data_IF_715377982605
#
_entry.id   IF_715377982605
#
_cell.length_a   1.000
_cell.length_b   1.000
_cell.length_c   1.000
_cell.angle_alpha   90.00
_cell.angle_beta   90.00
_cell.angle_gamma   90.00
#
_symmetry.space_group_name_H-M   'P 1'
#
loop_
_entity.id
_entity.type
_entity.pdbx_description
1 polymer ?
#
# COMPACT_ATOMS: atom_id res chain seq x y z
N UNK A 1 -35.54 8.58 41.15
CA UNK A 1 -35.11 9.31 39.52
C UNK A 1 -34.02 9.08 38.97
N UNK A 2 -32.84 8.40 40.17
CA UNK A 2 -31.38 8.61 39.36
C UNK A 2 -31.18 7.46 38.26
N UNK A 3 -31.59 6.35 37.94
CA UNK A 3 -31.30 5.29 36.66
C UNK A 3 -31.07 5.91 35.80
N UNK A 4 -32.06 6.97 35.22
CA UNK A 4 -31.94 7.55 33.85
C UNK A 4 -31.24 8.16 33.30
N UNK A 5 -30.63 9.14 34.41
CA UNK A 5 -29.54 10.20 34.24
C UNK A 5 -27.90 9.31 33.88
N UNK A 6 -28.05 8.21 34.44
CA UNK A 6 -26.73 7.39 34.59
C UNK A 6 -26.70 6.74 32.49
N UNK A 7 -28.01 6.19 31.97
CA UNK A 7 -28.20 5.61 30.95
C UNK A 7 -27.85 6.08 29.85
N UNK A 8 -28.19 7.27 29.79
CA UNK A 8 -27.69 8.46 28.89
C UNK A 8 -25.88 8.46 27.97
N UNK A 9 -25.63 8.61 29.69
CA UNK A 9 -23.76 8.60 29.11
C UNK A 9 -23.25 7.45 28.74
N UNK A 10 -23.53 6.76 29.48
CA UNK A 10 -23.07 5.05 29.35
C UNK A 10 -23.86 4.74 28.05
N UNK A 11 -24.31 4.92 27.12
CA UNK A 11 -25.12 4.72 25.68
C UNK A 11 -24.50 5.89 24.85
N UNK A 12 -24.00 6.82 25.05
CA UNK A 12 -22.93 7.58 24.21
C UNK A 12 -21.52 6.85 24.60
N UNK A 13 -20.63 6.90 25.18
CA UNK A 13 -19.61 6.24 25.70
C UNK A 13 -19.74 4.86 24.82
N UNK A 14 -20.98 3.78 24.38
CA UNK A 14 -21.12 2.81 23.89
C UNK A 14 -21.05 2.82 22.75
N UNK A 15 -22.15 4.19 22.28
CA UNK A 15 -21.31 4.72 20.45
C UNK A 15 -20.38 5.13 20.42
N UNK A 16 -19.90 5.61 20.73
CA UNK A 16 -18.76 6.22 20.67
C UNK A 16 -17.21 5.53 20.40
N UNK A 17 -17.49 3.98 21.43
CA UNK A 17 -16.79 3.09 21.45
C UNK A 17 -16.80 2.28 20.29
N UNK A 18 -17.88 1.30 19.97
CA UNK A 18 -18.18 1.46 18.44
C UNK A 18 -17.83 1.81 17.45
N UNK A 19 -18.21 2.97 17.44
CA UNK A 19 -17.87 4.30 16.54
C UNK A 19 -15.84 3.87 16.06
N UNK A 20 -15.78 3.74 16.97
CA UNK A 20 -13.62 3.97 17.39
C UNK A 20 -13.46 2.87 16.72
N UNK A 21 -14.19 1.54 17.00
CA UNK A 21 -14.03 -0.21 16.86
C UNK A 21 -13.97 0.11 14.99
N UNK A 22 -15.24 0.46 14.35
CA UNK A 22 -15.30 0.56 13.49
C UNK A 22 -14.87 1.14 12.54
N UNK A 23 -14.38 2.21 12.90
CA UNK A 23 -12.86 3.29 12.46
C UNK A 23 -12.00 2.75 11.95
N UNK A 24 -11.38 1.81 13.30
CA UNK A 24 -10.08 1.25 13.08
C UNK A 24 -10.58 -0.07 12.93
N UNK A 25 -11.34 -1.10 12.12
CA UNK A 25 -11.68 -2.28 11.61
C UNK A 25 -11.91 -1.67 10.07
N UNK A 26 -12.38 -0.46 9.80
CA UNK A 26 -12.73 -0.58 8.21
C UNK A 26 -11.79 0.72 7.62
N UNK A 27 -10.98 0.45 6.09
CA UNK A 27 -10.32 1.55 5.29
C UNK A 27 -10.57 2.36 5.35
N UNK A 28 -9.72 3.23 5.67
CA UNK A 28 -10.15 4.71 5.52
C UNK A 28 -10.70 5.03 3.86
N UNK A 29 -11.18 5.99 3.40
CA UNK A 29 -11.27 6.52 1.94
C UNK A 29 -10.47 6.18 1.22
N UNK A 30 -9.00 6.52 0.92
CA UNK A 30 -7.80 6.56 0.33
C UNK A 30 -7.89 4.89 0.46
N UNK A 31 -7.52 4.56 1.12
CA UNK A 31 -7.26 2.68 1.55
C UNK A 31 -8.31 1.86 0.58
N UNK A 32 -9.05 2.19 0.89
CA UNK A 32 -10.70 1.93 0.41
C UNK A 32 -11.10 1.84 -1.45
N UNK A 33 -10.85 3.07 -1.50
CA UNK A 33 -10.23 3.74 -3.22
C UNK A 33 -9.40 2.82 -3.92
N UNK A 34 -8.13 2.90 -3.06
CA UNK A 34 -7.49 1.94 -3.93
C UNK A 34 -7.68 0.14 -4.34
N UNK A 35 -8.12 0.10 -2.99
CA UNK A 35 -8.74 -1.65 -2.92
C UNK A 35 -9.35 -1.97 -4.03
N UNK A 36 -10.52 -0.67 -4.39
CA UNK A 36 -11.57 -1.18 -5.32
C UNK A 36 -10.65 -0.51 -6.81
N UNK A 37 -10.14 0.21 -6.47
CA UNK A 37 -9.02 0.80 -8.42
C UNK A 37 -8.55 -0.34 -8.36
N UNK A 38 -7.93 -1.43 -7.95
CA UNK A 38 -7.13 -2.69 -8.10
C UNK A 38 -7.73 -3.92 -8.33
N UNK A 39 -9.33 -3.83 -7.64
CA UNK A 39 -10.13 -4.79 -8.01
C UNK A 39 -11.54 -4.77 -9.08
N UNK A 40 -11.55 -3.85 -9.78
CA UNK A 40 -12.08 -3.28 -10.61
C UNK A 40 -11.99 -4.45 -12.56
N UNK A 41 -11.50 -5.77 -11.94
CA UNK A 41 -11.65 -7.02 -13.18
C UNK A 41 -10.99 -6.44 -14.17
N UNK A 42 -9.90 -5.26 -14.35
CA UNK A 42 -8.99 -4.59 -15.36
C UNK A 42 -7.79 -5.48 -15.18
N UNK A 43 -6.85 -5.59 -16.83
CA UNK A 43 -5.57 -6.24 -17.29
C UNK A 43 -5.04 -5.49 -16.45
N UNK A 44 -3.78 -5.86 -15.37
CA UNK A 44 -2.75 -5.35 -14.59
C UNK A 44 -2.13 -5.57 -14.84
N UNK A 45 -0.70 -4.90 -15.52
CA UNK A 45 0.54 -5.39 -15.78
C UNK A 45 1.72 -4.74 -14.75
N UNK A 46 2.94 -5.04 -14.54
CA UNK A 46 3.80 -4.22 -13.52
C UNK A 46 5.25 -4.66 -13.88
N UNK A 47 6.17 -3.85 -13.60
CA UNK A 47 7.34 -3.65 -13.90
C UNK A 47 7.99 -3.28 -12.12
N UNK A 48 9.00 -4.43 -12.26
CA UNK A 48 10.16 -4.29 -10.65
C UNK A 48 11.32 -2.73 -11.33
N UNK A 49 11.22 -2.48 -10.53
CA UNK A 49 12.72 -1.47 -10.65
C UNK A 49 13.66 -1.25 -8.72
N UNK A 50 14.77 -1.63 -8.75
CA UNK A 50 15.51 -1.15 -8.13
C UNK A 50 17.00 0.08 -8.73
N UNK A 51 16.91 0.55 -7.48
CA UNK A 51 17.95 1.65 -7.47
C UNK A 51 18.73 1.54 -6.41
N UNK A 52 20.13 1.29 -7.11
CA UNK A 52 21.52 1.49 -5.52
C UNK A 52 21.70 3.02 -5.57
N UNK A 53 21.33 3.47 -4.49
CA UNK A 53 21.50 4.51 -3.97
C UNK A 53 22.97 5.02 -3.37
N UNK A 54 23.31 3.88 -3.26
CA UNK A 54 25.13 3.79 -2.83
C UNK A 54 26.01 4.46 -3.62
N UNK A 55 25.82 4.30 -5.03
CA UNK A 55 26.58 4.87 -6.38
C UNK A 55 26.32 6.30 -6.86
N UNK A 56 27.29 7.10 -6.58
CA UNK A 56 27.39 8.36 -7.36
C UNK A 56 26.56 8.38 -8.37
N UNK A 57 25.97 7.77 -9.23
CA UNK A 57 25.31 7.57 -10.74
C UNK A 57 24.48 6.99 -10.42
N UNK A 58 23.23 6.43 -9.93
CA UNK A 58 22.19 5.36 -9.40
C UNK A 58 22.28 4.89 -10.36
N UNK A 59 22.37 3.82 -11.28
CA UNK A 59 21.86 3.13 -12.67
C UNK A 59 20.33 1.87 -11.86
N UNK A 60 19.10 2.04 -12.55
CA UNK A 60 17.80 1.74 -12.22
C UNK A 60 17.92 0.55 -13.10
N UNK A 61 17.40 -0.80 -12.53
CA UNK A 61 17.56 -1.80 -13.00
C UNK A 61 16.33 -2.27 -13.09
N UNK A 62 15.06 -2.50 -14.08
CA UNK A 62 13.96 -2.64 -14.41
C UNK A 62 13.99 -4.34 -15.05
N UNK A 63 12.51 -4.90 -14.38
CA UNK A 63 12.20 -5.93 -15.14
C UNK A 63 10.73 -6.33 -15.21
N UNK A 64 10.06 -6.36 -16.49
CA UNK A 64 8.84 -6.98 -16.93
C UNK A 64 8.40 -8.01 -15.43
N UNK A 65 7.08 -7.69 -15.42
CA UNK A 65 6.43 -8.80 -14.05
C UNK A 65 5.58 -9.73 -14.98
N UNK A 66 6.15 -11.18 -14.91
CA UNK A 66 5.00 -12.16 -15.22
C UNK A 66 3.60 -11.72 -14.49
N UNK A 67 2.38 -12.46 -15.20
CA UNK A 67 1.31 -12.35 -14.57
C UNK A 67 0.87 -13.20 -13.17
N UNK A 68 1.87 -13.85 -13.22
CA UNK A 68 1.71 -14.57 -11.62
C UNK A 68 2.64 -14.01 -10.38
N UNK A 69 3.36 -13.33 -10.98
CA UNK A 69 3.98 -12.14 -10.11
C UNK A 69 3.16 -10.95 -9.90
N UNK A 70 2.63 -10.14 -10.82
CA UNK A 70 1.60 -9.36 -10.46
C UNK A 70 0.81 -9.64 -9.79
N UNK A 71 0.24 -10.40 -9.94
CA UNK A 71 -1.04 -11.14 -9.31
C UNK A 71 -0.89 -11.44 -7.55
N UNK A 72 0.55 -12.25 -7.32
CA UNK A 72 0.96 -11.94 -6.28
C UNK A 72 1.64 -10.67 -5.32
N UNK A 73 1.78 -9.95 -6.13
CA UNK A 73 1.82 -8.54 -5.50
C UNK A 73 0.40 -8.05 -5.10
N UNK A 74 -0.21 -7.96 -6.11
CA UNK A 74 -1.84 -7.33 -5.91
C UNK A 74 -2.26 -7.81 -4.34
N UNK A 75 -1.74 -9.41 -4.24
CA UNK A 75 -2.66 -10.05 -3.46
C UNK A 75 -1.76 -9.68 -1.89
N UNK A 76 -0.75 -9.17 -2.00
CA UNK A 76 0.12 -9.05 -1.12
C UNK A 76 -0.64 -7.37 -0.53
N UNK A 77 -1.19 -6.29 -1.39
CA UNK A 77 -1.62 -5.47 -0.82
C UNK A 77 -3.20 -5.45 -0.22
N UNK A 78 -3.90 -6.42 -1.15
CA UNK A 78 -4.95 -6.81 -0.57
C UNK A 78 -5.21 -7.25 0.42
N UNK A 79 -4.37 -8.19 1.30
CA UNK A 79 -3.88 -9.01 2.40
C UNK A 79 -3.50 -8.00 3.92
N UNK A 80 -3.01 -6.83 3.21
CA UNK A 80 -2.45 -5.78 4.11
C UNK A 80 -3.12 -5.12 4.72
N UNK A 81 -2.96 -4.77 6.23
CA UNK A 81 -3.77 -4.09 6.80
C UNK A 81 -3.04 -2.31 5.96
N UNK A 82 -4.02 -1.36 5.81
CA UNK A 82 -3.94 -0.24 5.07
C UNK A 82 -4.08 0.82 5.71
N UNK A 83 -3.38 2.09 6.05
CA UNK A 83 -3.77 2.95 6.23
C UNK A 83 -3.50 4.78 5.46
N UNK A 84 -4.42 6.00 5.20
CA UNK A 84 -3.67 6.79 4.92
C UNK A 84 -2.86 7.17 5.35
N UNK A 85 -1.92 7.83 4.15
CA UNK A 85 -0.67 8.78 4.41
C UNK A 85 -1.00 9.72 3.85
N UNK A 86 -1.70 11.03 4.71
CA UNK A 86 -1.81 11.98 4.37
C UNK A 86 -0.97 12.79 4.48
N UNK A 87 0.57 13.03 5.34
CA UNK A 87 2.41 13.58 4.99
C UNK A 87 2.41 13.35 3.72
N UNK A 88 3.28 14.71 3.56
CA UNK A 88 4.79 14.63 2.82
C UNK A 88 5.09 13.17 2.13
N UNK A 89 4.29 13.06 0.84
CA UNK A 89 4.31 11.23 0.05
C UNK A 89 5.96 12.08 -0.83
N UNK A 90 7.17 11.68 -0.31
CA UNK A 90 8.33 12.41 -0.79
C UNK A 90 9.76 11.79 -1.20
N UNK A 91 9.31 10.32 -0.49
CA UNK A 91 10.52 9.42 0.06
C UNK A 91 10.74 8.88 -1.54
N UNK A 92 12.26 9.27 -1.76
CA UNK A 92 12.42 8.32 -3.19
C UNK A 92 12.83 7.14 -3.42
N UNK A 93 11.80 5.98 -3.36
CA UNK A 93 12.01 4.59 -3.21
C UNK A 93 13.37 4.60 -3.84
N UNK A 94 14.20 3.24 -3.54
CA UNK A 94 14.98 2.80 -3.88
C UNK A 94 14.67 1.65 -4.89
N UNK A 95 13.65 1.19 -4.40
CA UNK A 95 12.71 -0.14 -5.45
C UNK A 95 11.66 -0.92 -4.75
N UNK A 96 10.72 -1.17 -5.73
CA UNK A 96 9.54 -1.50 -5.38
C UNK A 96 9.09 -2.13 -6.88
N UNK A 97 7.62 -1.73 -7.30
CA UNK A 97 6.91 -1.72 -8.04
C UNK A 97 6.22 -1.02 -9.22
N UNK A 98 6.13 -1.01 -10.19
CA UNK A 98 5.17 -0.12 -10.86
C UNK A 98 3.71 -0.57 -11.34
N UNK A 99 3.26 -1.06 -11.15
CA UNK A 99 1.54 -1.81 -11.43
C UNK A 99 0.44 -0.71 -12.23
N UNK A 100 0.55 -1.01 -13.63
CA UNK A 100 -0.12 -0.32 -15.09
C UNK A 100 -1.72 -0.79 -15.02
N UNK A 101 -2.46 0.05 -14.37
CA UNK A 101 -4.02 -0.27 -14.30
C UNK A 101 -4.39 0.99 -15.39
N UNK A 102 -5.53 0.55 -16.48
CA UNK A 102 -5.77 1.65 -17.53
C UNK A 102 -4.92 2.51 -17.73
N UNK A 103 -4.35 2.31 -18.04
CA UNK A 103 -2.49 3.53 -18.58
C UNK A 103 -2.62 4.05 -17.47
N UNK A 104 -2.71 4.17 -16.43
CA UNK A 104 -2.81 4.82 -14.94
C UNK A 104 -1.24 3.73 -14.25
N UNK A 105 -0.50 4.50 -13.56
CA UNK A 105 0.41 3.89 -13.09
C UNK A 105 0.50 3.99 -11.12
N UNK A 106 0.05 3.01 -10.09
CA UNK A 106 0.13 2.58 -9.07
C UNK A 106 2.09 2.23 -8.95
N UNK A 107 2.51 2.92 -7.65
CA UNK A 107 3.58 2.93 -7.23
C UNK A 107 3.73 2.28 -5.92
N UNK A 108 4.44 1.08 -5.89
CA UNK A 108 4.35 -0.23 -5.03
C UNK A 108 5.87 0.43 -3.93
N UNK A 109 6.38 0.87 -3.22
CA UNK A 109 7.37 0.79 -2.71
C UNK A 109 7.43 -0.44 -1.26
N UNK A 110 8.50 -0.74 -1.46
CA UNK A 110 9.27 -1.93 -0.11
C UNK A 110 10.35 -1.83 0.26
N UNK A 111 11.21 -1.44 0.03
CA UNK A 111 12.57 -0.68 0.85
C UNK A 111 12.35 -0.20 1.80
N UNK A 112 12.37 1.26 1.74
CA UNK A 112 12.58 2.14 2.83
C UNK A 112 11.45 2.23 3.19
N UNK A 113 10.27 2.43 2.84
CA UNK A 113 8.71 2.21 2.99
C UNK A 113 8.16 1.27 2.59
N UNK A 114 7.03 1.00 2.93
CA UNK A 114 5.66 0.13 2.01
C UNK A 114 4.83 1.00 1.85
N UNK A 115 4.83 1.99 0.79
CA UNK A 115 3.93 2.98 0.51
C UNK A 115 3.56 2.88 -1.04
N UNK A 116 2.22 2.73 -0.93
CA UNK A 116 1.98 3.38 -2.44
C UNK A 116 1.13 4.89 -2.23
N UNK A 117 1.62 4.67 -3.75
CA UNK A 117 0.86 5.98 -4.20
C UNK A 117 -0.10 5.33 -5.36
N UNK A 118 -1.04 6.33 -5.36
CA UNK A 118 -2.20 5.58 -6.93
C UNK A 118 -2.86 7.23 -6.93
N UNK A 119 -2.83 7.34 -8.64
CA UNK A 119 -3.75 8.34 -9.13
C UNK A 119 -5.49 8.39 -7.85
N UNK A 120 -5.55 9.98 -7.98
CA UNK A 120 -6.83 9.81 -7.92
C UNK A 120 -7.40 11.16 -7.75
N UNK A 121 -8.85 11.67 -7.76
CA UNK A 121 -9.38 12.60 -8.03
C UNK A 121 -8.86 14.37 -8.10
N UNK A 122 -8.13 14.29 -6.85
CA UNK A 122 -6.91 15.61 -6.04
C UNK A 122 -6.10 15.41 -6.36
N UNK A 123 -5.49 14.50 -7.50
CA UNK A 123 -3.95 14.60 -7.95
C UNK A 123 -3.66 12.97 -7.14
N UNK A 124 -2.22 12.75 -7.25
CA UNK A 124 -1.97 11.55 -6.38
C UNK A 124 -2.23 11.66 -5.07
N UNK A 125 -2.84 10.10 -4.40
CA UNK A 125 -2.75 9.73 -3.41
C UNK A 125 -1.99 8.63 -3.08
N UNK A 126 -1.55 8.93 -1.53
CA UNK A 126 -0.67 8.13 -0.83
C UNK A 126 -0.95 7.04 0.01
N UNK A 127 -1.50 5.74 0.58
CA UNK A 127 -1.45 5.22 1.45
C UNK A 127 -0.25 4.23 2.21
N UNK A 128 -0.41 3.66 3.31
CA UNK A 128 0.97 3.16 3.86
C UNK A 128 0.19 1.82 4.26
N UNK A 129 0.88 0.43 3.99
CA UNK A 129 0.98 -1.03 4.28
C UNK A 129 1.18 -1.10 5.43
N UNK A 130 1.06 -1.98 6.74
CA UNK A 130 2.17 -2.13 7.39
C UNK A 130 2.80 -3.19 7.69
N UNK A 131 4.25 -2.86 7.96
CA UNK A 131 5.24 -3.44 7.46
C UNK A 131 5.30 -4.90 7.35
N UNK A 132 4.65 -5.62 9.06
CA UNK A 132 4.95 -6.65 9.28
C UNK A 132 4.34 -7.57 8.35
N UNK A 133 5.13 -8.61 7.45
CA UNK A 133 4.74 -9.23 6.56
C UNK A 133 4.36 -8.94 5.10
N UNK A 134 4.22 -7.81 4.92
CA UNK A 134 4.23 -7.33 3.48
C UNK A 134 5.22 -7.30 2.92
N UNK A 135 6.17 -6.62 3.88
CA UNK A 135 7.53 -6.39 3.03
C UNK A 135 9.16 -7.16 2.72
N UNK A 136 8.40 -8.40 3.60
CA UNK A 136 9.26 -9.71 3.62
C UNK A 136 8.70 -10.28 1.92
N UNK A 137 7.06 -10.33 2.09
CA UNK A 137 6.86 -11.10 0.41
C UNK A 137 7.22 -10.66 -0.77
N UNK A 138 6.95 -8.77 -0.48
CA UNK A 138 7.22 -7.80 -1.54
C UNK A 138 8.33 -7.55 -1.68
N UNK A 139 9.72 -8.19 -1.09
CA UNK A 139 11.39 -7.88 -1.06
C UNK A 139 11.37 -9.47 -1.83
N UNK A 140 10.77 -10.49 -1.60
CA UNK A 140 10.92 -11.84 -2.27
C UNK A 140 10.62 -12.08 -3.76
N UNK A 141 9.75 -11.14 -3.71
CA UNK A 141 9.09 -11.21 -5.43
C UNK A 141 10.10 -10.23 -6.34
N UNK A 142 10.45 -8.79 -5.46
CA UNK A 142 11.73 -8.23 -6.22
C UNK A 142 12.60 -8.82 -6.17
N UNK A 143 13.18 -9.78 -5.58
CA UNK A 143 14.38 -10.35 -6.11
C UNK A 143 14.11 -11.56 -7.27
N UNK A 144 13.01 -12.35 -6.90
CA UNK A 144 12.57 -13.09 -8.14
C UNK A 144 12.67 -12.47 -9.67
N UNK A 145 11.97 -11.14 -9.83
CA UNK A 145 12.01 -10.03 -10.51
C UNK A 145 13.46 -10.02 -11.54
N UNK A 146 14.22 -9.53 -10.49
CA UNK A 146 15.70 -8.87 -10.45
C UNK A 146 16.75 -9.96 -9.87
N UNK A 147 16.94 -11.30 -10.57
CA UNK A 147 17.92 -11.76 -10.00
C UNK A 147 19.38 -11.25 -9.87
N UNK A 148 19.71 -10.16 -10.82
CA UNK A 148 21.14 -9.93 -10.45
C UNK A 148 21.02 -8.31 -9.57
N UNK A 149 20.25 -8.14 -9.25
CA UNK A 149 20.04 -6.66 -8.26
C UNK A 149 20.85 -7.19 -6.89
N UNK A 150 21.30 -6.06 -6.09
CA UNK A 150 22.05 -6.60 -5.31
C UNK A 150 20.87 -6.01 -3.77
N UNK A 151 19.61 -6.24 -3.61
CA UNK A 151 18.60 -6.12 -3.23
C UNK A 151 18.79 -6.19 -1.54
N UNK A 152 18.66 -5.03 -0.67
CA UNK A 152 19.09 -5.26 1.07
C UNK A 152 18.12 -6.75 1.40
N UNK A 153 18.78 -7.32 2.09
CA UNK A 153 17.85 -8.60 2.64
C UNK A 153 16.72 -7.81 4.09
#
# INVERSE_FOLDING_TARGET
MTKRKALLPALLCLLLLFFAVYRLSHPTGWSRDLLEYLSQGQTITGEAFWRDASQLTPQEQRAALSDAQVERVVSVIRSAKISDNRGFAGTTESGGFLLHVDGETVHVGCIEDTELQYPGEDGRRSVRMEREGCQAALLEILREALPDAEIPS
#
